data_IF_936974046123
#
_entry.id   IF_936974046123
#
_cell.length_a   1.000
_cell.length_b   1.000
_cell.length_c   1.000
_cell.angle_alpha   90.00
_cell.angle_beta   90.00
_cell.angle_gamma   90.00
#
_symmetry.space_group_name_H-M   'P 1'
#
loop_
_entity.id
_entity.type
_entity.pdbx_description
1 polymer ?
#
# COMPACT_ATOMS: atom_id res chain seq x y z
N UNK A 1 18.83 -2.69 6.84
CA UNK A 1 18.69 -3.65 7.38
C UNK A 1 17.86 -4.74 6.60
N UNK A 2 16.79 -4.57 5.74
CA UNK A 2 16.81 -5.51 4.81
C UNK A 2 18.06 -5.74 3.67
N UNK A 3 18.09 -5.15 3.26
CA UNK A 3 19.06 -4.91 2.41
C UNK A 3 20.39 -5.68 2.75
N UNK A 4 20.70 -5.45 3.37
CA UNK A 4 22.09 -6.18 4.39
C UNK A 4 21.90 -7.36 4.44
N UNK A 5 20.64 -7.95 4.85
CA UNK A 5 20.08 -9.41 4.71
C UNK A 5 20.18 -10.09 3.62
N UNK A 6 19.61 -9.31 2.47
CA UNK A 6 19.37 -9.70 1.19
C UNK A 6 21.05 -9.82 0.52
N UNK A 7 22.03 -9.16 0.55
CA UNK A 7 23.44 -9.26 0.34
C UNK A 7 24.23 -10.15 1.08
N UNK A 8 23.45 -10.71 2.51
CA UNK A 8 24.46 -11.50 3.35
C UNK A 8 24.12 -12.89 2.93
N UNK A 9 22.80 -12.98 2.49
CA UNK A 9 22.16 -14.45 1.74
C UNK A 9 22.53 -13.97 0.42
N UNK A 10 23.04 -13.75 -0.01
CA UNK A 10 23.75 -13.50 -1.24
C UNK A 10 25.23 -13.98 -1.60
N UNK A 11 25.95 -13.46 -0.67
CA UNK A 11 27.52 -13.81 0.07
C UNK A 11 27.14 -15.56 0.09
N UNK A 12 26.10 -16.08 1.14
CA UNK A 12 26.05 -17.54 1.99
C UNK A 12 26.12 -18.03 0.71
N UNK A 13 24.89 -17.84 -0.62
CA UNK A 13 24.94 -18.11 -1.54
C UNK A 13 26.26 -19.22 -2.54
N UNK A 14 27.22 -17.74 -2.48
CA UNK A 14 27.94 -18.22 -3.38
C UNK A 14 29.43 -19.24 -2.13
N UNK A 15 29.51 -19.04 -0.65
CA UNK A 15 30.08 -19.77 0.07
C UNK A 15 30.00 -21.28 -0.15
N UNK A 16 28.22 -21.69 -0.17
CA UNK A 16 28.13 -23.08 -0.49
C UNK A 16 27.83 -23.40 -2.11
N UNK A 17 28.41 -22.20 -3.23
CA UNK A 17 28.59 -22.62 -4.37
C UNK A 17 29.78 -21.46 -4.97
N UNK A 18 30.74 -21.64 -4.64
CA UNK A 18 31.69 -20.84 -5.21
C UNK A 18 31.95 -20.67 -6.94
N UNK A 19 31.65 -22.17 -7.48
CA UNK A 19 31.54 -22.04 -8.72
C UNK A 19 30.26 -20.85 -9.58
N UNK A 20 29.62 -20.95 -9.06
CA UNK A 20 28.05 -20.04 -9.23
C UNK A 20 28.31 -18.47 -9.36
N UNK A 21 29.62 -17.91 -8.52
CA UNK A 21 30.17 -17.16 -8.76
C UNK A 21 30.10 -16.60 -10.15
N UNK A 22 29.89 -15.15 -10.56
CA UNK A 22 30.21 -14.59 -11.81
C UNK A 22 28.79 -15.16 -12.64
N UNK A 23 29.08 -16.58 -12.62
CA UNK A 23 28.33 -17.66 -13.99
C UNK A 23 26.80 -17.27 -13.55
N UNK A 24 26.12 -17.09 -12.55
CA UNK A 24 24.93 -17.06 -12.07
C UNK A 24 24.13 -14.99 -12.19
N UNK A 25 23.81 -14.70 -12.89
CA UNK A 25 23.42 -13.26 -13.21
C UNK A 25 22.44 -12.99 -12.05
N UNK A 26 22.58 -12.00 -11.19
CA UNK A 26 21.75 -11.32 -9.96
C UNK A 26 21.02 -9.97 -10.53
N UNK A 27 19.87 -10.19 -10.33
CA UNK A 27 18.56 -9.45 -10.15
C UNK A 27 18.30 -9.12 -8.86
N UNK A 28 18.17 -7.62 -8.84
CA UNK A 28 17.68 -7.06 -7.56
C UNK A 28 16.16 -6.31 -8.03
N UNK A 29 15.42 -7.12 -7.56
CA UNK A 29 13.81 -6.60 -7.89
C UNK A 29 13.54 -5.25 -6.69
N UNK A 30 13.41 -4.21 -7.45
CA UNK A 30 13.11 -2.93 -6.22
C UNK A 30 11.88 -3.02 -5.90
N UNK A 31 10.99 -2.57 -5.18
CA UNK A 31 9.78 -2.21 -4.36
C UNK A 31 8.67 -1.94 -5.50
N UNK A 32 9.23 -0.60 -6.25
CA UNK A 32 8.16 0.26 -6.71
C UNK A 32 7.39 1.04 -5.96
N UNK A 33 6.48 2.43 -6.55
CA UNK A 33 5.82 3.26 -5.85
C UNK A 33 4.81 2.22 -5.80
N UNK A 34 4.39 2.88 -4.50
CA UNK A 34 2.71 1.90 -3.92
C UNK A 34 1.75 3.22 -3.26
N UNK A 35 0.71 2.85 -3.30
CA UNK A 35 -0.47 3.40 -2.25
C UNK A 35 -0.18 2.32 -0.92
N UNK A 36 -0.38 3.14 -0.30
CA UNK A 36 -0.09 2.46 1.84
C UNK A 36 -1.38 2.93 2.37
N UNK A 37 -2.06 2.09 3.56
CA UNK A 37 -2.97 2.95 4.14
C UNK A 37 -2.34 3.06 5.54
N UNK A 38 -2.01 4.21 6.09
CA UNK A 38 -1.64 4.61 7.48
C UNK A 38 -1.89 3.74 8.83
N UNK A 39 -1.50 4.50 9.90
CA UNK A 39 -2.03 3.34 11.47
C UNK A 39 -3.10 4.10 11.58
N UNK A 40 -3.27 2.88 12.94
CA UNK A 40 -4.25 3.07 13.53
C UNK A 40 -4.38 3.96 14.97
N UNK A 41 -4.74 4.09 16.34
CA UNK A 41 -4.52 4.34 17.04
C UNK A 41 -3.49 3.48 18.04
N UNK A 42 -4.11 2.30 18.08
CA UNK A 42 -3.32 1.16 18.73
C UNK A 42 -2.27 0.32 17.15
N UNK A 43 -1.23 0.23 17.33
CA UNK A 43 -0.41 -0.04 16.90
C UNK A 43 -0.67 -1.37 16.44
N UNK A 44 -0.49 -2.17 15.12
CA UNK A 44 -0.74 -3.44 14.70
C UNK A 44 -2.49 -3.90 14.73
N UNK A 45 -3.26 -2.78 15.48
CA UNK A 45 -4.49 -3.45 15.08
C UNK A 45 -5.34 -3.43 14.18
N UNK A 46 -6.24 -4.19 13.96
CA UNK A 46 -7.36 -4.58 13.05
C UNK A 46 -8.61 -3.69 13.20
N UNK A 47 -8.65 -3.10 12.33
CA UNK A 47 -10.44 -2.80 12.48
C UNK A 47 -11.36 -3.87 10.95
N UNK A 48 -12.45 -4.49 11.87
CA UNK A 48 -13.03 -4.91 11.38
C UNK A 48 -13.98 -3.68 10.65
N UNK A 49 -14.48 -4.04 9.48
CA UNK A 49 -15.50 -2.91 8.74
C UNK A 49 -16.70 -4.18 7.73
N UNK A 50 -17.88 -3.29 8.25
CA UNK A 50 -18.88 -4.63 7.24
C UNK A 50 -19.10 -4.00 5.84
N UNK A 51 -19.57 -4.83 5.52
CA UNK A 51 -20.59 -4.33 4.27
C UNK A 51 -21.60 -3.59 4.50
N UNK A 52 -22.22 -2.35 3.35
CA UNK A 52 -22.60 -1.32 3.59
C UNK A 52 -21.92 0.32 4.54
N UNK A 53 -21.33 -0.42 4.94
CA UNK A 53 -20.94 1.15 6.27
C UNK A 53 -19.99 2.05 5.38
N UNK A 54 -20.64 3.14 5.58
CA UNK A 54 -19.52 4.72 5.11
C UNK A 54 -17.89 4.34 5.57
N UNK A 55 -17.31 4.63 4.82
CA UNK A 55 -15.56 4.54 4.77
C UNK A 55 -15.03 5.89 4.55
N UNK A 56 -13.66 6.61 4.69
CA UNK A 56 -13.48 7.54 4.14
C UNK A 56 -11.87 7.58 4.57
N UNK A 57 -11.53 7.43 3.40
CA UNK A 57 -9.99 7.63 2.74
C UNK A 57 -9.41 8.99 3.30
N UNK A 58 -8.42 9.20 4.13
CA UNK A 58 -8.20 10.59 4.03
C UNK A 58 -6.40 10.57 3.07
N UNK A 59 -6.22 12.14 2.96
CA UNK A 59 -5.09 12.69 2.37
C UNK A 59 -3.96 12.64 3.59
N UNK A 60 -4.49 13.42 4.39
CA UNK A 60 -3.12 13.27 5.66
C UNK A 60 -2.87 12.46 6.29
N UNK A 61 -1.21 11.75 6.09
CA UNK A 61 -0.89 10.89 6.85
C UNK A 61 -0.73 10.91 8.06
N UNK A 62 -0.53 12.30 8.79
CA UNK A 62 -0.39 12.05 10.13
C UNK A 62 -1.60 11.78 10.96
N UNK A 63 -3.06 11.18 10.39
CA UNK A 63 -4.27 10.94 10.92
C UNK A 63 -4.15 9.88 10.98
N UNK A 64 -4.46 9.41 12.42
CA UNK A 64 -4.56 7.89 13.24
C UNK A 64 -5.95 7.64 12.25
N UNK A 65 -5.95 6.01 12.29
CA UNK A 65 -7.29 5.91 11.29
C UNK A 65 -7.88 5.02 12.58
N UNK A 66 -9.20 4.11 12.39
CA UNK A 66 -10.03 3.86 13.50
C UNK A 66 -11.41 2.68 11.78
N UNK A 67 -12.23 2.51 12.70
CA UNK A 67 -13.57 2.02 11.91
C UNK A 67 -13.90 2.87 10.96
N UNK A 68 -13.94 3.52 10.87
CA UNK A 68 -14.74 4.86 10.07
C UNK A 68 -13.74 6.00 9.07
N UNK A 69 -12.47 5.44 8.96
CA UNK A 69 -11.20 6.31 8.14
C UNK A 69 -10.27 5.52 8.05
N UNK A 70 -9.02 5.79 7.38
CA UNK A 70 -7.77 5.26 7.35
C UNK A 70 -7.25 6.34 6.67
N UNK A 71 -5.47 6.94 6.67
CA UNK A 71 -5.34 7.64 5.80
C UNK A 71 -4.64 7.27 4.73
N UNK A 72 -3.64 7.72 3.95
CA UNK A 72 -3.25 6.94 2.56
C UNK A 72 -2.11 7.50 2.19
N UNK A 73 -1.35 7.22 1.63
CA UNK A 73 0.09 7.84 1.13
C UNK A 73 -0.12 8.50 -0.20
N UNK A 74 -1.12 8.39 -0.86
CA UNK A 74 -1.65 8.90 -1.84
C UNK A 74 -2.05 10.09 -1.68
N UNK A 75 -1.50 11.32 -2.15
CA UNK A 75 -2.28 12.90 -1.47
C UNK A 75 -3.23 13.38 -2.76
N UNK A 76 -2.80 12.51 -3.93
CA UNK A 76 -3.77 13.41 -5.29
C UNK A 76 -4.88 12.45 -5.35
N UNK A 77 -5.35 11.44 -4.50
CA UNK A 77 -6.27 10.12 -4.95
C UNK A 77 -7.61 11.11 -5.14
N UNK A 78 -8.08 12.04 -3.75
CA UNK A 78 -9.73 12.24 -4.57
C UNK A 78 -9.64 13.56 -5.76
N UNK A 79 -8.51 14.01 -6.28
CA UNK A 79 -8.65 14.33 -8.07
C UNK A 79 -8.84 13.17 -9.39
N UNK A 80 -8.04 12.03 -9.00
CA UNK A 80 -8.18 10.79 -9.44
C UNK A 80 -9.29 9.49 -9.95
N UNK A 81 -9.69 9.74 -8.69
CA UNK A 81 -11.15 8.72 -8.65
C UNK A 81 -12.71 9.72 -8.83
N UNK A 82 -13.73 8.92 -9.46
CA UNK A 82 -14.66 9.20 -9.50
C UNK A 82 -15.86 8.15 -8.91
N UNK A 83 -16.71 8.54 -8.12
CA UNK A 83 -18.01 8.20 -8.01
C UNK A 83 -17.92 6.35 -8.97
N UNK A 84 -18.53 5.87 -8.05
CA UNK A 84 -18.90 4.27 -9.00
C UNK A 84 -17.44 3.38 -9.38
N UNK A 85 -16.40 3.82 -8.77
CA UNK A 85 -14.81 3.38 -9.18
C UNK A 85 -14.65 1.91 -7.75
N UNK A 86 -13.75 1.39 -8.09
CA UNK A 86 -13.45 0.30 -7.23
C UNK A 86 -12.18 0.73 -6.40
N UNK A 87 -12.12 0.59 -5.44
CA UNK A 87 -10.84 0.81 -4.70
C UNK A 87 -10.25 -0.62 -3.53
N UNK A 88 -9.42 -0.97 -4.45
CA UNK A 88 -9.06 -2.74 -3.64
C UNK A 88 -7.94 -2.35 -2.41
N UNK A 89 -8.34 -2.77 -1.21
CA UNK A 89 -7.47 -2.64 -0.01
C UNK A 89 -7.07 -4.57 0.16
N UNK A 90 -5.02 -4.31 0.46
CA UNK A 90 -4.77 -5.54 0.47
C UNK A 90 -5.26 -6.61 -0.56
N UNK A 91 -5.16 -6.66 -1.71
CA UNK A 91 -5.41 -7.40 -2.70
C UNK A 91 -6.89 -7.35 -3.29
N UNK A 92 -7.99 -6.59 -2.52
CA UNK A 92 -9.47 -7.13 -2.37
C UNK A 92 -9.34 -8.05 -1.18
N UNK A 93 -9.01 -8.25 -0.28
CA UNK A 93 -9.81 -8.43 0.73
C UNK A 93 -10.83 -7.74 1.58
N UNK A 94 -10.48 -6.21 1.59
CA UNK A 94 -11.41 -4.95 1.81
C UNK A 94 -11.42 -4.12 0.32
N UNK A 95 -12.63 -4.32 -0.36
CA UNK A 95 -12.80 -3.47 -1.58
C UNK A 95 -14.16 -2.53 -1.35
N UNK A 96 -13.67 -1.38 -1.57
CA UNK A 96 -14.69 -0.03 -1.36
C UNK A 96 -15.15 0.44 -2.52
N UNK A 97 -16.15 0.99 -2.69
CA UNK A 97 -16.93 2.20 -4.19
C UNK A 97 -17.20 3.53 -3.94
N UNK A 98 -15.92 4.36 -4.63
CA UNK A 98 -16.22 5.71 -4.18
C UNK A 98 -17.76 6.19 -4.47
N UNK A 99 -17.95 6.82 -3.54
CA UNK A 99 -19.10 7.73 -3.72
C UNK A 99 -19.09 8.93 -3.70
N UNK A 100 -17.65 9.84 -3.20
CA UNK A 100 -17.95 10.67 -3.89
C UNK A 100 -16.59 11.55 -3.01
N UNK A 101 -16.10 12.67 -3.16
CA UNK A 101 -14.65 13.09 -3.32
C UNK A 101 -14.86 14.68 -2.42
N UNK A 102 -14.10 15.12 -1.50
CA UNK A 102 -13.80 15.98 -0.98
C UNK A 102 -12.19 16.78 -1.56
N UNK A 103 -11.90 17.74 -1.02
CA UNK A 103 -10.67 18.34 -1.03
C UNK A 103 -9.20 17.58 -0.31
N UNK A 104 -9.56 16.92 0.44
CA UNK A 104 -8.63 16.17 1.07
C UNK A 104 -8.82 14.81 1.83
N UNK A 105 -10.21 14.16 1.13
CA UNK A 105 -10.49 12.53 1.27
C UNK A 105 -11.31 12.20 0.24
N UNK A 106 -11.34 10.36 0.14
CA UNK A 106 -12.66 9.85 -0.39
C UNK A 106 -13.68 9.13 0.67
N UNK A 107 -14.54 9.25 0.02
CA UNK A 107 -16.03 8.77 0.48
C UNK A 107 -16.13 7.73 -0.24
N UNK A 108 -16.51 7.06 0.64
CA UNK A 108 -16.40 5.33 0.06
C UNK A 108 -17.63 4.93 0.66
N UNK A 109 -18.38 3.58 0.03
CA UNK A 109 -18.66 2.49 0.34
C UNK A 109 -18.18 1.12 0.65
N UNK A 110 -18.46 0.28 1.75
CA UNK A 110 -17.63 -0.83 2.00
C UNK A 110 -18.22 -1.68 0.96
N UNK A 111 -17.78 -2.62 0.42
CA UNK A 111 -18.40 -3.57 -0.28
C UNK A 111 -19.06 -4.76 0.19
N UNK A 112 -17.94 -5.93 1.25
CA UNK A 112 -17.85 -6.71 1.57
C UNK A 112 -17.27 -7.01 3.19
N UNK A 113 -17.71 -7.41 3.99
CA UNK A 113 -16.94 -8.04 5.71
C UNK A 113 -15.31 -8.13 5.36
N UNK A 114 -14.47 -7.26 6.00
CA UNK A 114 -13.18 -7.18 6.07
C UNK A 114 -12.72 -7.04 7.02
N UNK A 115 -11.31 -7.22 7.28
CA UNK A 115 -10.45 -6.69 7.87
C UNK A 115 -9.59 -5.64 7.55
N UNK A 116 -9.13 -4.46 7.87
CA UNK A 116 -8.62 -3.54 7.36
C UNK A 116 -6.73 -3.71 8.83
N UNK A 117 -6.27 -3.33 8.03
CA UNK A 117 -4.81 -3.34 8.46
C UNK A 117 -4.26 -2.03 8.31
N UNK A 118 -3.21 -1.84 9.39
CA UNK A 118 -1.70 -1.09 8.67
C UNK A 118 -1.27 -1.77 7.84
N UNK A 119 -0.65 0.07 7.00
CA UNK A 119 0.32 0.06 6.13
C UNK A 119 -0.19 -1.32 4.81
N UNK A 120 -1.41 -1.44 4.58
CA UNK A 120 -1.54 -2.31 3.89
C UNK A 120 -1.44 -1.77 2.26
N UNK A 121 -1.31 -2.31 1.11
CA UNK A 121 -1.03 -2.06 -0.02
C UNK A 121 -2.89 -1.66 -0.90
N UNK A 122 -2.71 -0.16 -1.30
CA UNK A 122 -3.79 -0.04 -1.85
C UNK A 122 -3.92 0.25 -3.71
N UNK A 123 -5.03 -0.49 -4.01
CA UNK A 123 -5.04 -0.66 -5.82
C UNK A 123 -6.23 0.38 -5.60
N UNK A 124 -6.47 0.97 -7.42
CA UNK A 124 -7.62 1.68 -7.74
C UNK A 124 -7.36 0.98 -9.44
N UNK A 125 -7.96 -0.03 -9.57
CA UNK A 125 -8.08 -0.15 -11.11
C UNK A 125 -8.51 0.86 -11.97
N UNK A 126 -8.21 0.98 -13.06
CA UNK A 126 -8.77 2.25 -14.22
C UNK A 126 -8.35 3.72 -13.61
N UNK A 127 -7.64 3.89 -12.72
CA UNK A 127 -7.22 5.50 -12.56
C UNK A 127 -5.22 5.55 -12.95
N UNK A 128 -5.49 6.64 -13.53
CA UNK A 128 -3.51 6.42 -13.86
C UNK A 128 -2.94 7.27 -12.77
N UNK A 129 -2.30 6.34 -11.93
CA UNK A 129 -1.54 7.27 -10.44
C UNK A 129 -0.31 7.63 -10.93
N UNK A 130 0.02 8.59 -10.76
CA UNK A 130 1.07 9.21 -10.58
C UNK A 130 2.20 9.74 -9.85
N UNK A 131 2.41 8.29 -9.18
CA UNK A 131 3.66 8.18 -8.12
C UNK A 131 5.23 8.51 -8.92
N UNK A 132 5.91 8.67 -8.25
CA UNK A 132 7.29 8.88 -8.51
C UNK A 132 7.69 7.58 -9.06
N UNK A 133 8.34 7.66 -10.01
CA UNK A 133 9.06 5.58 -10.55
C UNK A 133 10.36 5.75 -9.60
N UNK A 134 11.06 5.63 -8.38
CA UNK A 134 12.13 5.81 -7.56
C UNK A 134 11.62 6.34 -6.21
N UNK A 135 11.50 6.06 -5.15
CA UNK A 135 11.43 6.93 -3.99
C UNK A 135 12.93 7.00 -3.29
N UNK A 136 12.98 7.85 -1.95
CA UNK A 136 14.53 8.13 -1.64
C UNK A 136 15.23 6.65 -1.15
N UNK A 137 13.96 5.40 -1.06
CA UNK A 137 14.99 5.01 -0.28
C UNK A 137 15.44 3.42 -1.17
N UNK A 138 14.66 3.80 -2.30
CA UNK A 138 15.14 3.14 -4.05
C UNK A 138 16.14 3.42 -4.16
N UNK A 139 16.48 4.72 -3.85
CA UNK A 139 17.92 5.36 -4.73
C UNK A 139 18.83 4.28 -3.90
N UNK A 140 19.06 4.52 -2.45
CA UNK A 140 19.81 4.01 -1.43
C UNK A 140 20.16 2.70 -1.80
N UNK A 141 19.11 1.71 -1.95
CA UNK A 141 18.88 0.53 -2.08
C UNK A 141 20.04 -0.10 -3.21
#
# INVERSE_FOLDING_TARGET
EEQSMKLANLEKAYELRPEARGKVKVLMDTRGPEIRTGLFEVYNSKKELKAGQEFKLVTDYGVKGDDKHVAITYKALPGDVKPGQRILVQDGTVVLEVTGTGPDHVMTKVLNDGRLGERKNVNVPGVKINLPVVDEREIID
#
